data_IF_978705730145
#
_entry.id   IF_978705730145
#
_cell.length_a   1.000
_cell.length_b   1.000
_cell.length_c   1.000
_cell.angle_alpha   90.00
_cell.angle_beta   90.00
_cell.angle_gamma   90.00
#
_symmetry.space_group_name_H-M   'P 1'
#
loop_
_entity.id
_entity.type
_entity.pdbx_description
1 polymer ?
#
# COMPACT_ATOMS: atom_id res chain seq x y z
N UNK A 1 -13.22 22.48 14.88
CA UNK A 1 -12.08 23.45 14.79
C UNK A 1 -11.75 23.13 13.14
N UNK A 2 -12.06 23.98 12.47
CA UNK A 2 -11.29 23.91 11.01
C UNK A 2 -9.97 24.01 10.49
N UNK A 3 -8.75 22.84 10.35
CA UNK A 3 -7.51 23.47 9.68
C UNK A 3 -7.71 23.32 8.42
N UNK A 4 -7.70 24.73 8.00
CA UNK A 4 -7.20 24.51 6.63
C UNK A 4 -5.64 25.00 7.07
N UNK A 5 -5.28 24.35 5.70
CA UNK A 5 -3.24 24.37 5.33
C UNK A 5 -2.80 23.06 4.47
N UNK A 6 -2.46 23.21 3.27
CA UNK A 6 -2.47 23.92 2.15
C UNK A 6 -1.47 23.15 0.93
N UNK A 7 -2.37 23.32 0.22
CA UNK A 7 -1.44 22.40 -0.90
C UNK A 7 -0.72 23.28 -1.75
N UNK A 8 0.59 23.03 -2.23
CA UNK A 8 1.46 23.24 -2.87
C UNK A 8 1.62 22.28 -3.78
N UNK A 9 1.31 22.33 -4.84
CA UNK A 9 1.60 21.66 -5.82
C UNK A 9 2.98 22.89 -6.33
N UNK A 10 4.34 22.42 -5.92
CA UNK A 10 5.17 22.77 -6.88
C UNK A 10 4.97 21.99 -8.41
N UNK A 11 4.46 22.88 -9.31
CA UNK A 11 4.74 22.41 -10.60
C UNK A 11 6.32 22.77 -11.55
N UNK A 12 6.73 21.62 -11.38
CA UNK A 12 8.16 21.86 -11.67
C UNK A 12 7.61 21.50 -13.12
N UNK A 13 8.03 22.64 -13.87
CA UNK A 13 8.50 23.05 -15.70
C UNK A 13 9.74 21.96 -16.12
N UNK A 14 8.99 20.67 -16.64
CA UNK A 14 9.64 19.99 -17.09
C UNK A 14 9.80 20.31 -18.85
N UNK A 15 11.00 20.86 -18.84
CA UNK A 15 11.87 21.04 -20.28
C UNK A 15 11.93 19.57 -21.19
N UNK A 16 11.42 18.81 -22.11
CA UNK A 16 11.54 17.99 -23.31
C UNK A 16 12.85 16.91 -22.99
N UNK A 17 12.05 15.95 -23.27
CA UNK A 17 12.80 14.58 -23.46
C UNK A 17 13.54 13.56 -22.01
N UNK A 18 13.52 14.31 -21.00
CA UNK A 18 13.44 13.12 -19.82
C UNK A 18 12.46 13.50 -18.51
N UNK A 19 11.76 13.70 -18.64
CA UNK A 19 10.67 13.96 -17.87
C UNK A 19 9.65 13.39 -17.78
N UNK A 20 8.82 12.92 -18.45
CA UNK A 20 8.07 12.15 -18.79
C UNK A 20 8.17 10.39 -18.68
N UNK A 21 8.91 10.03 -18.51
CA UNK A 21 9.31 8.63 -17.96
C UNK A 21 9.64 8.32 -16.90
N UNK A 22 9.79 9.36 -15.89
CA UNK A 22 10.50 9.33 -14.37
C UNK A 22 8.92 9.73 -14.19
N UNK A 23 8.37 10.69 -14.52
CA UNK A 23 6.40 10.84 -14.28
C UNK A 23 5.67 9.30 -14.80
N UNK A 24 5.86 8.58 -15.80
CA UNK A 24 4.86 7.38 -15.94
C UNK A 24 5.77 6.11 -14.87
N UNK A 25 6.81 6.17 -14.74
CA UNK A 25 7.66 5.52 -13.71
C UNK A 25 6.97 5.69 -11.94
N UNK A 26 6.65 6.71 -11.97
CA UNK A 26 6.67 6.89 -10.45
C UNK A 26 4.78 7.35 -10.07
N UNK A 27 4.04 7.01 -11.48
CA UNK A 27 2.65 6.98 -11.56
C UNK A 27 2.23 5.18 -11.22
N UNK A 28 3.45 4.61 -11.83
CA UNK A 28 3.10 3.29 -11.79
C UNK A 28 3.64 2.71 -10.11
N UNK A 29 5.08 3.01 -9.51
CA UNK A 29 5.00 2.81 -8.03
C UNK A 29 4.01 3.68 -7.00
N UNK A 30 3.18 4.56 -7.36
CA UNK A 30 2.38 5.12 -6.58
C UNK A 30 0.87 4.56 -6.75
N UNK A 31 0.43 4.22 -8.06
CA UNK A 31 -0.75 3.61 -8.13
C UNK A 31 -0.82 2.01 -7.35
N UNK A 32 0.31 1.07 -7.38
CA UNK A 32 1.06 0.12 -6.88
C UNK A 32 1.05 0.13 -5.60
N UNK A 33 1.55 1.06 -4.95
CA UNK A 33 1.70 1.63 -3.36
C UNK A 33 0.06 1.75 -2.89
N UNK A 34 -0.80 2.53 -3.51
CA UNK A 34 -2.49 3.07 -3.29
C UNK A 34 -2.68 1.29 -3.31
N UNK A 35 -2.49 0.48 -4.10
CA UNK A 35 -3.44 -0.70 -4.49
C UNK A 35 -2.42 -1.54 -3.15
N UNK A 36 -1.47 -1.58 -2.90
CA UNK A 36 -0.79 -2.43 -1.40
C UNK A 36 -1.58 -1.98 -0.41
N UNK A 37 -1.78 -0.73 -0.44
CA UNK A 37 -2.85 -0.60 0.86
C UNK A 37 -3.60 -1.19 1.16
N UNK A 38 -4.68 -0.84 -0.01
CA UNK A 38 -5.96 -1.56 -0.08
C UNK A 38 -6.06 -2.72 0.15
N UNK A 39 -4.70 -3.28 -0.35
CA UNK A 39 -4.41 -5.03 0.75
C UNK A 39 -4.43 -5.28 2.00
N UNK A 40 -3.47 -4.75 2.37
CA UNK A 40 -3.35 -4.65 3.78
C UNK A 40 -4.24 -4.03 4.37
N UNK A 41 -5.10 -3.02 4.01
CA UNK A 41 -6.40 -2.51 4.64
C UNK A 41 -7.29 -3.36 4.63
N UNK A 42 -7.77 -3.92 3.72
CA UNK A 42 -9.09 -5.20 3.47
C UNK A 42 -8.79 -5.85 4.54
N UNK A 43 -7.12 -6.98 4.73
CA UNK A 43 -6.73 -7.95 5.48
C UNK A 43 -6.82 -7.95 6.70
N UNK A 44 -6.41 -6.39 6.65
CA UNK A 44 -6.74 -5.68 8.73
C UNK A 44 -8.20 -5.82 8.94
N UNK A 45 -9.02 -5.62 8.53
CA UNK A 45 -10.26 -5.02 8.50
C UNK A 45 -10.86 -6.38 8.73
N UNK A 46 -10.11 -7.42 7.80
CA UNK A 46 -11.02 -8.94 7.89
C UNK A 46 -10.52 -9.63 9.24
N UNK A 47 -8.88 -9.17 9.62
CA UNK A 47 -8.93 -9.66 10.82
C UNK A 47 -9.31 -9.35 12.51
N UNK A 48 -9.63 -7.82 12.04
CA UNK A 48 -10.02 -7.37 13.56
C UNK A 48 -11.61 -7.86 13.43
N UNK A 49 -12.11 -8.05 12.44
CA UNK A 49 -13.84 -8.81 12.64
C UNK A 49 -13.80 -9.91 12.87
N UNK A 50 -12.66 -10.61 13.17
CA UNK A 50 -12.42 -12.25 13.43
C UNK A 50 -11.82 -11.75 14.83
N UNK A 51 -11.84 -10.59 15.47
CA UNK A 51 -11.19 -10.53 16.88
C UNK A 51 -12.34 -10.19 17.56
N UNK A 52 -12.63 -9.30 16.99
CA UNK A 52 -14.24 -8.99 17.43
C UNK A 52 -15.27 -10.13 17.78
N UNK A 53 -15.31 -10.68 16.63
CA UNK A 53 -16.27 -11.67 16.91
C UNK A 53 -15.79 -12.74 17.64
N UNK A 54 -14.68 -13.09 18.16
CA UNK A 54 -14.35 -13.78 19.16
C UNK A 54 -14.30 -13.11 20.89
N UNK A 55 -14.44 -11.82 20.59
CA UNK A 55 -14.10 -10.76 21.90
C UNK A 55 -12.59 -10.68 21.76
N UNK A 56 -12.53 -9.52 22.34
CA UNK A 56 -10.98 -9.13 22.93
C UNK A 56 -10.58 -8.48 24.06
N UNK A 57 -9.45 -9.16 24.04
CA UNK A 57 -8.30 -8.67 25.34
C UNK A 57 -8.54 -7.27 26.15
N UNK A 58 -7.76 -7.20 27.27
CA UNK A 58 -7.05 -5.88 27.24
C UNK A 58 -6.10 -5.25 26.57
N UNK A 59 -5.73 -6.08 25.50
CA UNK A 59 -4.32 -5.71 24.79
C UNK A 59 -5.15 -5.10 22.87
N UNK A 60 -6.27 -5.95 22.94
CA UNK A 60 -6.94 -6.03 21.72
C UNK A 60 -7.10 -7.49 20.84
N UNK A 61 -6.23 -8.03 21.27
CA UNK A 61 -5.90 -9.21 20.75
C UNK A 61 -7.24 -10.22 21.20
N UNK A 62 -7.61 -11.44 20.26
CA UNK A 62 -8.40 -11.94 20.52
C UNK A 62 -8.36 -12.75 22.04
N UNK A 63 -9.56 -13.27 22.72
CA UNK A 63 -9.65 -14.08 24.00
C UNK A 63 -9.24 -15.47 23.02
N UNK A 64 -9.77 -16.04 22.11
CA UNK A 64 -9.08 -17.11 21.69
C UNK A 64 -7.75 -17.08 20.76
N UNK A 65 -6.82 -17.82 21.52
CA UNK A 65 -5.71 -18.24 20.83
C UNK A 65 -6.01 -18.55 19.20
N UNK A 66 -6.69 -19.78 19.09
CA UNK A 66 -7.29 -20.06 17.49
C UNK A 66 -7.47 -19.42 16.41
N UNK A 67 -8.34 -18.20 17.32
CA UNK A 67 -9.22 -16.92 15.78
C UNK A 67 -7.47 -15.95 16.63
N UNK A 68 -6.85 -15.88 17.08
CA UNK A 68 -5.72 -14.87 17.22
C UNK A 68 -4.80 -15.45 16.01
N UNK A 69 -4.36 -16.48 15.68
CA UNK A 69 -3.53 -16.82 14.90
C UNK A 69 -4.10 -17.16 13.78
N UNK A 70 -5.76 -17.13 13.54
CA UNK A 70 -6.53 -17.01 12.58
C UNK A 70 -6.20 -15.35 11.21
N UNK A 71 -6.34 -14.37 12.53
CA UNK A 71 -6.18 -13.05 12.19
C UNK A 71 -4.89 -12.71 11.53
N UNK A 72 -3.60 -13.39 12.89
CA UNK A 72 -2.60 -13.38 12.36
C UNK A 72 -2.14 -13.41 10.57
N UNK A 73 -2.72 -14.83 10.38
CA UNK A 73 -2.90 -15.55 9.34
C UNK A 73 -3.02 -14.49 8.04
N UNK A 74 -4.07 -13.99 8.69
CA UNK A 74 -4.63 -13.44 7.36
C UNK A 74 -4.05 -11.56 7.16
N UNK A 75 -3.44 -11.23 8.32
CA UNK A 75 -2.61 -9.90 8.19
C UNK A 75 -1.45 -10.21 7.20
N UNK A 76 -0.80 -11.39 8.01
CA UNK A 76 0.31 -11.98 7.31
C UNK A 76 0.28 -12.56 5.52
N UNK A 77 -0.84 -13.08 5.36
CA UNK A 77 -1.30 -13.11 3.85
C UNK A 77 -1.34 -11.84 2.92
N UNK A 78 -2.11 -10.87 3.49
CA UNK A 78 -2.58 -9.55 3.48
C UNK A 78 -0.99 -8.26 3.05
N UNK A 79 0.10 -8.92 3.63
CA UNK A 79 1.28 -8.12 3.78
C UNK A 79 2.08 -8.92 2.37
N UNK A 80 2.13 -10.33 2.32
CA UNK A 80 2.94 -10.87 1.25
C UNK A 80 2.27 -10.57 -0.12
N UNK A 81 0.74 -10.58 -0.20
CA UNK A 81 -0.11 -10.17 -0.97
C UNK A 81 0.57 -8.30 -1.86
N UNK A 82 0.80 -7.52 -0.47
CA UNK A 82 1.14 -6.21 -0.85
C UNK A 82 2.17 -5.74 -1.33
N UNK A 83 3.14 -6.68 -1.20
CA UNK A 83 4.65 -7.26 -1.25
C UNK A 83 4.60 -7.43 -2.65
N UNK A 84 4.39 -8.27 -2.64
CA UNK A 84 3.90 -8.98 -4.37
C UNK A 84 3.54 -7.91 -5.55
N UNK A 85 2.66 -6.94 -5.05
CA UNK A 85 1.98 -5.98 -5.83
C UNK A 85 3.14 -5.03 -6.04
N UNK A 86 3.23 -4.72 -5.18
CA UNK A 86 4.82 -3.70 -5.13
C UNK A 86 5.81 -3.64 -5.79
N UNK A 87 6.24 -5.21 -5.83
CA UNK A 87 7.61 -5.44 -6.23
C UNK A 87 7.33 -5.69 -7.54
N UNK A 88 5.82 -6.06 -8.44
CA UNK A 88 5.89 -6.39 -9.43
C UNK A 88 6.14 -4.67 -9.92
N UNK A 89 5.16 -3.53 -9.56
CA UNK A 89 4.96 -2.06 -9.49
C UNK A 89 6.50 -1.50 -9.71
N UNK A 90 7.13 -1.79 -8.84
CA UNK A 90 8.89 -1.65 -8.90
C UNK A 90 9.54 -1.80 -10.39
N UNK A 91 9.07 -3.30 -10.50
CA UNK A 91 10.39 -3.87 -11.85
C UNK A 91 9.52 -3.61 -13.29
N UNK A 92 8.15 -3.22 -12.83
CA UNK A 92 7.13 -2.09 -14.16
C UNK A 92 7.99 -0.77 -14.39
N UNK A 93 8.10 0.03 -13.56
CA UNK A 93 8.92 1.09 -12.91
C UNK A 93 9.91 1.20 -13.82
N UNK A 94 11.34 0.30 -13.02
CA UNK A 94 12.22 0.06 -13.46
C UNK A 94 12.78 -0.26 -15.04
N UNK A 95 11.37 -0.84 -15.79
CA UNK A 95 11.04 -0.83 -17.08
C UNK A 95 11.03 0.09 -17.87
N UNK A 96 10.14 0.55 -17.00
CA UNK A 96 9.82 2.18 -18.22
C UNK A 96 11.19 3.37 -18.13
N UNK A 97 11.84 3.29 -16.98
CA UNK A 97 13.01 4.16 -16.85
C UNK A 97 13.93 3.45 -17.56
N UNK A 98 14.28 2.25 -17.82
CA UNK A 98 15.29 1.86 -18.66
C UNK A 98 15.07 1.75 -20.03
N UNK A 99 13.86 1.97 -20.18
CA UNK A 99 13.15 2.39 -22.06
C UNK A 99 13.52 3.34 -22.46
N UNK A 100 13.17 4.63 -21.29
CA UNK A 100 12.87 6.13 -22.07
C UNK A 100 14.02 6.68 -21.37
N UNK A 101 15.08 6.52 -20.88
CA UNK A 101 16.54 6.80 -20.18
C UNK A 101 17.70 6.39 -21.12
N UNK A 102 17.48 6.17 -22.18
CA UNK A 102 18.26 5.62 -23.29
C UNK A 102 17.95 6.24 -24.73
#
# INVERSE_FOLDING_TARGET
MRRSLGILFLSGTCLAFGCDSNDRADAVRDATQERADEIRESHDESADLLRDVAGKDWTGAAENDGVERAADGLESAGEKAADAVETQGERKADEIEKRDGN
#
